data_IF_281983524518
#
_entry.id   IF_281983524518
#
_cell.length_a   1.000
_cell.length_b   1.000
_cell.length_c   1.000
_cell.angle_alpha   90.00
_cell.angle_beta   90.00
_cell.angle_gamma   90.00
#
_symmetry.space_group_name_H-M   'P 1'
#
loop_
_entity.id
_entity.type
_entity.pdbx_description
1 polymer ?
#
# COMPACT_ATOMS: atom_id res chain seq x y z
N UNK A 1 -20.26 18.99 6.19
CA UNK A 1 -19.34 18.47 5.62
C UNK A 1 -19.96 17.05 4.96
N UNK A 2 -19.62 16.41 3.59
CA UNK A 2 -19.31 15.90 3.10
C UNK A 2 -19.79 14.41 3.42
N UNK A 3 -21.23 13.81 3.19
CA UNK A 3 -21.76 12.49 3.48
C UNK A 3 -21.83 11.24 2.72
N UNK A 4 -21.72 10.12 2.94
CA UNK A 4 -21.28 8.99 1.98
C UNK A 4 -22.76 8.80 0.95
N UNK A 5 -23.78 9.13 0.70
CA UNK A 5 -24.65 9.84 0.04
C UNK A 5 -24.27 10.66 -1.14
N UNK A 6 -23.92 11.75 -0.75
CA UNK A 6 -23.23 12.29 -1.61
C UNK A 6 -22.05 12.40 -2.21
N UNK A 7 -21.38 11.31 -1.75
CA UNK A 7 -20.36 10.89 -2.41
C UNK A 7 -20.85 9.41 -3.49
N UNK A 8 -21.54 8.54 -2.72
CA UNK A 8 -22.65 7.36 -3.94
C UNK A 8 -23.55 8.49 -5.47
N UNK A 9 -23.94 9.61 -4.72
CA UNK A 9 -24.50 10.40 -5.63
C UNK A 9 -23.87 10.94 -6.95
N UNK A 10 -22.43 11.73 -6.09
CA UNK A 10 -21.20 11.61 -7.72
C UNK A 10 -20.99 10.31 -8.24
N UNK A 11 -21.13 9.42 -7.85
CA UNK A 11 -20.78 8.36 -8.90
C UNK A 11 -21.92 8.08 -9.47
N UNK A 12 -23.38 8.06 -9.41
CA UNK A 12 -24.66 8.12 -9.76
C UNK A 12 -24.63 9.50 -11.01
N UNK A 13 -24.46 10.04 -10.89
CA UNK A 13 -24.23 11.15 -11.72
C UNK A 13 -22.66 10.93 -12.89
N UNK A 14 -22.02 9.75 -12.57
CA UNK A 14 -21.05 9.77 -13.56
C UNK A 14 -19.79 10.64 -13.80
N UNK A 15 -19.32 11.11 -12.22
CA UNK A 15 -18.61 11.95 -11.87
C UNK A 15 -17.64 11.11 -10.53
N UNK A 16 -16.50 10.19 -11.07
CA UNK A 16 -15.64 9.26 -10.61
C UNK A 16 -14.90 10.84 -9.46
N UNK A 17 -14.20 11.55 -9.66
CA UNK A 17 -13.55 12.21 -9.56
C UNK A 17 -13.86 12.96 -7.68
N UNK A 18 -15.19 13.84 -7.97
CA UNK A 18 -16.03 14.25 -7.22
C UNK A 18 -16.23 13.26 -6.03
N UNK A 19 -16.63 12.14 -6.39
CA UNK A 19 -16.79 10.81 -5.24
C UNK A 19 -15.77 10.75 -4.86
N UNK A 20 -14.51 10.47 -5.27
CA UNK A 20 -13.39 10.27 -4.63
C UNK A 20 -12.95 11.49 -3.73
N UNK A 21 -12.76 12.32 -3.65
CA UNK A 21 -12.73 13.75 -2.99
C UNK A 21 -14.25 13.88 -2.01
N UNK A 22 -15.21 13.76 -2.16
CA UNK A 22 -16.39 13.25 -0.48
C UNK A 22 -15.84 12.25 -0.12
N UNK A 23 -15.37 10.89 -0.28
CA UNK A 23 -14.60 9.91 0.56
C UNK A 23 -13.43 10.15 1.24
N UNK A 24 -12.42 10.85 0.65
CA UNK A 24 -11.33 11.00 0.85
C UNK A 24 -11.48 11.83 1.86
N UNK A 25 -12.31 13.14 1.95
CA UNK A 25 -12.75 14.17 3.10
C UNK A 25 -12.76 13.51 4.31
N UNK A 26 -14.01 12.34 3.85
CA UNK A 26 -14.75 11.69 5.31
C UNK A 26 -13.86 10.70 5.85
N UNK A 27 -12.82 10.11 5.19
CA UNK A 27 -11.86 9.64 5.79
C UNK A 27 -10.59 10.51 6.35
N UNK A 28 -10.89 11.80 6.13
CA UNK A 28 -9.91 12.77 6.58
C UNK A 28 -10.27 13.02 8.62
N UNK A 29 -11.78 12.68 8.23
CA UNK A 29 -12.39 13.01 9.60
C UNK A 29 -12.35 11.54 10.46
N UNK A 30 -13.10 10.68 9.64
CA UNK A 30 -12.91 8.94 10.27
C UNK A 30 -12.21 8.32 9.51
N UNK A 31 -10.80 7.67 10.06
CA UNK A 31 -10.11 7.13 9.34
C UNK A 31 -10.81 5.59 9.03
N UNK A 32 -11.59 5.16 10.16
CA UNK A 32 -12.36 3.90 10.16
C UNK A 32 -13.46 3.78 9.75
N UNK A 33 -14.01 4.33 8.78
CA UNK A 33 -14.99 4.80 8.27
C UNK A 33 -15.29 3.34 7.06
N UNK A 34 -15.35 2.36 7.08
CA UNK A 34 -15.74 1.26 6.14
C UNK A 34 -16.20 1.99 4.93
N UNK A 35 -17.23 2.42 4.81
CA UNK A 35 -18.31 2.38 3.81
C UNK A 35 -17.45 3.84 2.90
N UNK A 36 -16.61 4.33 3.38
CA UNK A 36 -16.04 5.57 2.89
C UNK A 36 -14.47 4.89 1.96
N UNK A 37 -14.10 3.90 2.82
CA UNK A 37 -12.75 3.10 2.04
C UNK A 37 -13.68 2.36 0.81
N UNK A 38 -14.78 1.72 1.02
CA UNK A 38 -15.78 0.53 0.06
C UNK A 38 -16.15 1.47 -1.61
N UNK A 39 -16.17 2.67 -0.73
CA UNK A 39 -16.71 3.80 -2.08
C UNK A 39 -15.68 4.60 -2.61
N UNK A 40 -14.44 4.87 -2.11
CA UNK A 40 -13.21 5.29 -2.81
C UNK A 40 -12.44 4.17 -3.51
N UNK A 41 -12.82 2.21 -3.16
CA UNK A 41 -12.29 1.79 -3.80
C UNK A 41 -13.14 1.30 -5.42
N UNK A 42 -13.75 1.96 -5.54
CA UNK A 42 -15.18 1.92 -6.67
C UNK A 42 -14.76 2.70 -7.64
N UNK A 43 -14.55 4.31 -7.10
CA UNK A 43 -14.01 5.37 -7.99
C UNK A 43 -12.52 5.12 -8.28
N UNK A 44 -11.63 4.54 -8.07
CA UNK A 44 -10.27 4.74 -8.40
C UNK A 44 -10.06 3.65 -9.34
N UNK A 45 -9.19 3.82 -10.11
CA UNK A 45 -8.58 3.48 -11.72
C UNK A 45 -7.72 2.40 -11.22
N UNK A 46 -6.24 2.61 -10.45
CA UNK A 46 -5.27 1.56 -10.21
C UNK A 46 -5.84 0.36 -9.40
N UNK A 47 -5.17 -0.71 -9.42
CA UNK A 47 -5.66 -1.82 -9.14
C UNK A 47 -5.02 -1.88 -7.31
N UNK A 48 -3.67 -1.53 -7.45
CA UNK A 48 -3.14 -1.54 -5.95
C UNK A 48 -3.82 -0.53 -5.18
N UNK A 49 -4.39 0.44 -5.42
CA UNK A 49 -4.73 1.47 -4.67
C UNK A 49 -6.37 0.69 -4.59
N UNK A 50 -7.27 0.29 -5.37
CA UNK A 50 -8.15 -0.53 -4.71
C UNK A 50 -7.84 -1.28 -3.48
N UNK A 51 -6.77 -2.34 -3.83
CA UNK A 51 -6.39 -3.42 -2.71
C UNK A 51 -6.20 -2.48 -1.46
N UNK A 52 -5.66 -1.80 -1.73
CA UNK A 52 -4.93 -0.84 -0.14
C UNK A 52 -6.38 -0.15 0.49
N UNK A 53 -7.64 -0.18 -0.21
CA UNK A 53 -9.00 0.37 0.31
C UNK A 53 -9.83 -0.65 0.76
N UNK A 54 -9.63 -1.99 -0.36
CA UNK A 54 -10.35 -3.36 0.29
C UNK A 54 -9.63 -4.10 1.80
N UNK A 55 -8.37 -3.79 1.80
CA UNK A 55 -7.31 -4.58 2.85
C UNK A 55 -7.82 -3.51 4.30
N UNK A 56 -7.65 -2.12 3.71
CA UNK A 56 -8.09 -1.31 5.09
C UNK A 56 -9.39 -1.78 5.66
N UNK A 57 -10.71 -2.07 4.70
CA UNK A 57 -11.68 -2.61 5.48
C UNK A 57 -12.03 -3.30 5.73
N UNK A 58 -11.33 -4.79 5.61
CA UNK A 58 -11.07 -6.10 6.15
C UNK A 58 -10.22 -5.67 7.56
N UNK A 59 -9.23 -4.56 7.60
CA UNK A 59 -8.96 -4.43 9.03
C UNK A 59 -9.80 -3.68 10.18
N UNK A 60 -10.86 -2.99 9.75
CA UNK A 60 -11.53 -2.79 10.15
C UNK A 60 -12.82 -3.85 10.33
N UNK A 61 -13.23 -3.50 9.58
CA UNK A 61 -14.24 -5.11 9.42
C UNK A 61 -13.99 -6.53 9.13
N UNK A 62 -13.63 -7.67 9.83
CA UNK A 62 -13.14 -8.50 8.65
C UNK A 62 -14.22 -9.59 8.35
N UNK A 63 -15.87 -9.07 8.59
CA UNK A 63 -16.82 -9.78 8.18
C UNK A 63 -17.25 -9.31 6.87
N UNK A 64 -16.75 -7.97 6.37
CA UNK A 64 -17.31 -7.14 5.33
C UNK A 64 -17.09 -8.22 3.99
N UNK A 65 -18.38 -8.45 3.52
CA UNK A 65 -18.37 -9.55 2.30
C UNK A 65 -17.99 -8.51 1.02
N UNK A 66 -18.34 -7.35 0.83
CA UNK A 66 -17.99 -6.60 -0.55
C UNK A 66 -16.72 -6.42 -0.50
N UNK A 67 -15.34 -5.72 0.78
CA UNK A 67 -14.23 -5.99 0.66
C UNK A 67 -13.49 -7.11 -0.09
N UNK A 68 -13.91 -8.43 0.88
CA UNK A 68 -13.35 -9.92 0.51
C UNK A 68 -13.58 -10.17 -1.06
N UNK A 69 -14.68 -9.87 -1.65
CA UNK A 69 -15.07 -9.73 -3.54
C UNK A 69 -14.63 -9.15 -3.91
N UNK A 70 -14.32 -7.65 -3.72
CA UNK A 70 -13.49 -7.03 -3.96
C UNK A 70 -11.91 -7.26 -4.24
N UNK A 71 -11.30 -7.73 -3.43
CA UNK A 71 -9.53 -8.50 -3.56
C UNK A 71 -9.92 -9.83 -4.36
N UNK A 72 -10.66 -10.80 -4.31
CA UNK A 72 -10.89 -11.68 -5.53
C UNK A 72 -10.72 -11.06 -6.80
N UNK A 73 -11.59 -10.25 -7.16
CA UNK A 73 -11.55 -9.77 -8.20
C UNK A 73 -10.41 -8.90 -8.71
N UNK A 74 -9.23 -8.10 -7.91
CA UNK A 74 -8.14 -7.86 -8.79
C UNK A 74 -7.44 -8.79 -8.65
N UNK A 75 -7.46 -10.10 -7.77
CA UNK A 75 -6.44 -11.71 -8.35
C UNK A 75 -6.21 -11.87 -9.17
N UNK A 76 -5.40 -11.73 -10.14
CA UNK A 76 -5.08 -12.75 -11.65
C UNK A 76 -5.26 -13.76 -11.38
N UNK A 77 -6.50 -13.67 -12.30
CA UNK A 77 -7.21 -14.98 -12.34
C UNK A 77 -5.85 -16.11 -12.95
N UNK A 78 -5.84 -17.22 -11.55
CA UNK A 78 -4.63 -18.11 -12.13
C UNK A 78 -4.93 -19.43 -12.83
N UNK A 79 -3.91 -19.06 -14.11
CA UNK A 79 -4.61 -19.71 -15.60
C UNK A 79 -4.17 -21.03 -14.94
N UNK A 80 -4.85 -21.74 -14.89
CA UNK A 80 -4.99 -23.57 -14.30
C UNK A 80 -3.40 -24.47 -14.98
N UNK A 81 -3.32 -23.56 -16.35
CA UNK A 81 -2.12 -24.13 -16.67
C UNK A 81 -0.46 -24.05 -16.44
N UNK A 82 -0.81 -22.95 -15.85
CA UNK A 82 0.92 -22.43 -15.39
C UNK A 82 1.07 -22.93 -13.49
N UNK A 83 -0.28 -23.22 -13.14
CA UNK A 83 0.09 -23.83 -11.73
C UNK A 83 0.23 -25.07 -11.70
N UNK A 84 -0.14 -25.99 -13.01
CA UNK A 84 0.34 -27.65 -13.04
C UNK A 84 1.50 -27.38 -13.72
N UNK A 85 2.08 -26.24 -13.69
CA UNK A 85 3.33 -26.52 -14.59
C UNK A 85 4.33 -26.01 -13.22
N UNK A 86 4.07 -25.85 -12.55
CA UNK A 86 4.98 -25.70 -10.94
C UNK A 86 5.61 -26.86 -10.33
N UNK A 87 6.56 -27.00 -10.25
CA UNK A 87 7.26 -28.45 -9.94
C UNK A 87 6.91 -28.54 -8.32
N UNK A 88 6.66 -29.42 -7.45
CA UNK A 88 6.70 -29.92 -6.57
C UNK A 88 7.58 -30.11 -5.81
N UNK A 89 8.61 -28.46 -5.62
CA UNK A 89 10.25 -29.24 -5.35
C UNK A 89 10.18 -28.42 -4.33
N UNK A 90 9.68 -28.52 -2.82
CA UNK A 90 10.12 -28.14 -1.39
C UNK A 90 9.55 -29.26 -0.61
N UNK A 91 9.20 -30.62 -0.58
CA UNK A 91 8.74 -31.58 0.35
C UNK A 91 9.80 -32.56 0.13
N UNK A 92 10.70 -32.73 1.41
CA UNK A 92 12.27 -33.51 1.50
C UNK A 92 13.24 -32.80 1.32
N UNK A 93 13.65 -32.69 2.64
CA UNK A 93 14.74 -32.55 3.66
C UNK A 93 14.04 -33.01 5.04
N UNK A 94 14.52 -34.12 5.06
CA UNK A 94 15.60 -34.69 5.99
C UNK A 94 15.76 -34.64 7.67
N UNK A 95 15.28 -34.81 8.34
CA UNK A 95 15.31 -36.48 8.28
C UNK A 95 17.22 -36.30 9.22
N UNK A 96 17.06 -36.08 10.57
CA UNK A 96 17.68 -36.90 11.51
C UNK A 96 19.43 -36.67 11.80
N UNK A 97 19.87 -35.60 12.58
CA UNK A 97 21.20 -36.48 13.30
C UNK A 97 21.24 -35.46 15.09
N UNK A 98 20.64 -36.11 16.40
CA UNK A 98 21.31 -36.09 16.70
C UNK A 98 22.76 -36.28 17.05
N UNK A 99 23.84 -36.00 17.78
CA UNK A 99 24.84 -36.24 18.22
C UNK A 99 25.69 -35.31 19.06
N UNK A 100 25.51 -35.44 20.29
CA UNK A 100 26.34 -34.97 21.68
C UNK A 100 27.77 -34.79 21.57
N UNK A 101 28.18 -34.09 22.91
CA UNK A 101 29.39 -33.94 23.99
C UNK A 101 30.75 -33.36 23.20
N UNK A 102 31.07 -32.69 24.20
CA UNK A 102 32.48 -32.19 24.29
C UNK A 102 32.17 -30.89 25.03
N UNK A 103 32.20 -30.54 26.36
CA UNK A 103 33.34 -29.75 27.03
C UNK A 103 34.33 -29.45 26.76
N UNK A 104 35.13 -28.33 27.31
CA UNK A 104 35.58 -27.43 27.54
C UNK A 104 35.66 -26.32 28.48
N UNK A 105 35.59 -26.26 29.53
CA UNK A 105 35.73 -25.17 30.68
C UNK A 105 37.14 -24.48 30.48
N UNK A 106 37.49 -23.44 30.37
CA UNK A 106 38.66 -22.96 31.54
C UNK A 106 38.55 -20.70 30.84
N UNK A 107 37.47 -20.45 32.07
CA UNK A 107 37.85 -19.77 33.60
C UNK A 107 38.65 -18.72 32.45
N UNK A 108 38.60 -16.95 33.47
CA UNK A 108 39.20 -16.07 33.67
C UNK A 108 39.29 -14.59 33.00
N UNK A 109 38.47 -13.73 33.33
CA UNK A 109 39.22 -13.03 33.87
C UNK A 109 38.21 -11.65 33.96
N UNK A 110 37.89 -11.28 35.11
CA UNK A 110 37.39 -9.88 35.86
C UNK A 110 38.42 -9.95 37.18
N UNK A 111 38.93 -8.74 37.37
CA UNK A 111 38.14 -7.06 37.29
C UNK A 111 39.08 -6.12 36.76
N UNK A 112 38.48 -5.04 37.45
CA UNK A 112 37.57 -4.20 38.33
C UNK A 112 36.90 -2.81 37.61
N UNK A 113 35.89 -2.29 38.45
CA UNK A 113 35.43 -1.02 38.41
C UNK A 113 35.84 -0.30 38.59
N UNK A 114 36.23 0.81 37.78
CA UNK A 114 35.82 2.44 38.49
C UNK A 114 36.12 3.46 37.67
N UNK A 115 35.03 3.91 36.85
CA UNK A 115 34.99 5.26 36.47
C UNK A 115 34.21 5.76 35.73
N UNK A 116 32.53 5.69 36.22
CA UNK A 116 32.15 6.92 37.25
C UNK A 116 32.33 8.00 36.07
N UNK A 117 30.78 8.60 34.94
CA UNK A 117 30.08 9.83 35.05
C UNK A 117 30.59 9.81 33.39
N UNK A 118 29.80 9.85 33.09
CA UNK A 118 29.09 11.07 32.21
C UNK A 118 27.73 10.35 31.52
N UNK A 119 26.46 11.31 31.99
CA UNK A 119 25.01 11.27 31.95
C UNK A 119 24.70 11.40 30.58
N UNK A 120 24.14 10.60 29.63
CA UNK A 120 23.84 10.72 28.32
C UNK A 120 22.35 10.26 27.96
N UNK A 121 21.14 11.32 28.58
CA UNK A 121 19.95 11.08 27.99
C UNK A 121 19.93 10.83 26.33
N UNK A 122 19.66 9.47 26.08
CA UNK A 122 19.59 8.84 24.70
C UNK A 122 17.63 9.80 24.57
N UNK A 123 17.43 10.91 24.29
CA UNK A 123 16.07 11.23 24.23
C UNK A 123 16.09 10.59 22.09
N UNK A 124 14.81 10.47 21.95
CA UNK A 124 14.61 9.88 20.69
C UNK A 124 15.35 10.79 19.56
N UNK A 125 15.72 9.59 19.05
CA UNK A 125 16.40 10.35 17.62
C UNK A 125 14.93 11.09 17.07
N UNK A 126 15.18 12.40 15.83
CA UNK A 126 13.77 12.46 15.25
C UNK A 126 13.77 11.15 14.59
N UNK A 127 12.49 11.17 13.95
CA UNK A 127 11.88 9.95 13.05
C UNK A 127 12.59 10.86 11.50
N UNK A 128 13.65 9.74 10.99
CA UNK A 128 14.33 10.43 10.14
C UNK A 128 13.49 10.05 8.38
N UNK A 129 12.17 9.93 8.53
CA UNK A 129 11.48 9.57 7.57
C UNK A 129 10.49 10.33 6.96
N UNK A 130 10.86 11.50 6.97
CA UNK A 130 10.63 12.57 5.91
C UNK A 130 11.99 13.40 5.05
N UNK A 131 12.78 12.61 4.46
CA UNK A 131 13.27 13.09 3.62
C UNK A 131 13.00 11.36 2.06
N UNK A 132 11.75 11.63 2.03
CA UNK A 132 11.61 11.19 0.40
C UNK A 132 10.69 12.34 -0.46
N UNK A 133 12.27 13.39 -0.54
CA UNK A 133 11.74 14.36 -1.14
C UNK A 133 12.49 13.41 -2.79
N UNK A 134 11.67 13.10 -3.08
CA UNK A 134 11.75 12.28 -5.04
C UNK A 134 10.70 12.76 -5.19
N UNK A 135 10.51 13.49 -6.31
CA UNK A 135 9.66 14.00 -7.29
C UNK A 135 8.46 15.19 -7.75
N UNK A 136 8.91 15.98 -6.46
CA UNK A 136 8.65 17.59 -7.20
C UNK A 136 9.37 17.99 -8.17
N UNK A 137 9.82 18.00 -8.97
CA UNK A 137 10.59 18.74 -10.38
C UNK A 137 10.83 17.96 -11.31
N UNK A 138 9.54 17.61 -12.34
CA UNK A 138 9.49 17.97 -13.80
C UNK A 138 8.35 17.17 -14.10
N UNK A 139 7.26 17.90 -14.13
CA UNK A 139 6.11 18.00 -14.97
C UNK A 139 5.32 18.78 -15.68
N UNK A 140 5.92 20.39 -15.94
CA UNK A 140 5.64 21.49 -16.38
C UNK A 140 6.10 21.63 -18.20
N UNK A 141 6.40 20.12 -18.52
CA UNK A 141 6.80 19.94 -20.08
C UNK A 141 6.70 19.03 -20.50
N UNK A 142 5.08 18.51 -20.30
CA UNK A 142 4.65 17.67 -21.65
C UNK A 142 3.64 17.99 -21.55
N UNK A 143 2.90 18.50 -21.12
CA UNK A 143 1.25 19.61 -21.74
C UNK A 143 1.40 19.85 -22.74
N UNK A 144 2.64 19.47 -23.90
CA UNK A 144 2.69 20.16 -25.26
C UNK A 144 2.89 18.99 -26.30
N UNK A 145 2.64 17.73 -26.36
CA UNK A 145 2.49 16.89 -27.13
C UNK A 145 1.32 15.91 -27.57
N UNK A 146 0.58 15.85 -26.62
CA UNK A 146 -0.79 15.09 -26.51
C UNK A 146 -2.09 15.89 -26.76
N UNK A 147 -1.94 17.00 -26.59
CA UNK A 147 -3.13 18.11 -26.98
C UNK A 147 -2.83 18.72 -28.52
N UNK A 148 -1.77 18.62 -28.77
CA UNK A 148 -1.71 19.72 -29.75
C UNK A 148 -2.49 19.51 -31.19
N UNK A 149 -2.18 18.19 -31.43
CA UNK A 149 -2.30 17.47 -32.88
C UNK A 149 -3.53 17.60 -33.15
N UNK A 150 -4.51 16.77 -32.13
CA UNK A 150 -5.97 17.58 -32.71
C UNK A 150 -6.35 18.39 -32.87
N UNK A 151 -6.11 19.50 -32.21
CA UNK A 151 -6.53 20.63 -32.15
C UNK A 151 -5.73 21.64 -33.49
N UNK A 152 -4.92 21.33 -34.06
CA UNK A 152 -4.16 21.48 -35.07
C UNK A 152 -4.84 20.96 -36.52
N UNK A 153 -5.29 19.38 -36.35
CA UNK A 153 -5.71 19.20 -37.70
C UNK A 153 -7.07 19.09 -37.94
N UNK A 154 -7.69 20.04 -36.59
CA UNK A 154 -9.35 20.39 -36.88
C UNK A 154 -9.28 22.14 -37.60
N UNK A 155 -8.14 22.90 -36.68
CA UNK A 155 -8.36 24.12 -37.48
C UNK A 155 -7.69 24.50 -39.03
N UNK A 156 -6.77 23.48 -39.49
CA UNK A 156 -6.28 23.56 -40.83
C UNK A 156 -7.48 23.00 -41.41
N UNK A 157 -8.26 22.76 -41.54
CA UNK A 157 -9.34 22.52 -42.64
C UNK A 157 -10.05 22.98 -42.70
N UNK A 158 -10.11 24.37 -42.76
CA UNK A 158 -11.25 25.84 -43.27
C UNK A 158 -10.41 26.90 -43.32
N UNK A 159 -9.09 26.90 -43.74
CA UNK A 159 -8.53 27.67 -44.12
C UNK A 159 -8.00 27.44 -45.43
#
# INVERSE_FOLDING_TARGET
MPTIDDGRRAIEEGNPQQARLIFEAILQENKRDEDAWLGLAEVLTDNEDKRVCYENVLKINKDNRAAREGLRNLEPQANPFVTALQPAAAESSAGDEDELTGDETIMSMRPPADDLLADEPVEGGPPTFALVALGLALSVVVFAVGGGIVFFLLTSLTG
#
